data_IF_817438629992
#
_entry.id   IF_817438629992
#
_cell.length_a   1.000
_cell.length_b   1.000
_cell.length_c   1.000
_cell.angle_alpha   90.00
_cell.angle_beta   90.00
_cell.angle_gamma   90.00
#
_symmetry.space_group_name_H-M   'P 1'
#
loop_
_entity.id
_entity.type
_entity.pdbx_description
1 polymer ?
#
# COMPACT_ATOMS: atom_id res chain seq x y z
N UNK A 1 -2.12 22.10 2.44
CA UNK A 1 -1.55 20.77 3.50
C UNK A 1 -3.20 19.86 3.23
N UNK A 2 -2.76 18.91 2.70
CA UNK A 2 -3.58 17.69 2.88
C UNK A 2 -3.74 17.33 4.80
N UNK A 3 -4.62 16.95 5.40
CA UNK A 3 -5.17 16.34 6.28
C UNK A 3 -5.18 15.02 6.09
N UNK A 4 -4.52 13.90 6.16
CA UNK A 4 -4.19 12.87 6.45
C UNK A 4 -4.85 12.26 7.36
N UNK A 5 -5.68 12.86 8.10
CA UNK A 5 -6.80 12.13 8.80
C UNK A 5 -8.28 11.99 8.70
N UNK A 6 -8.60 13.18 7.71
CA UNK A 6 -9.87 13.68 7.04
C UNK A 6 -10.13 12.42 5.62
N UNK A 7 -8.52 12.15 4.85
CA UNK A 7 -9.24 11.00 3.60
C UNK A 7 -8.98 9.62 3.72
N UNK A 8 -8.94 9.26 5.01
CA UNK A 8 -8.79 7.48 5.60
C UNK A 8 -9.58 7.05 4.82
N UNK A 9 -9.38 5.81 4.36
CA UNK A 9 -10.37 4.47 3.91
C UNK A 9 -9.58 3.29 5.14
N UNK A 10 -10.16 3.38 6.08
CA UNK A 10 -9.73 2.43 7.22
C UNK A 10 -10.38 0.85 6.61
N UNK A 11 -10.90 0.12 5.88
CA UNK A 11 -11.18 -0.34 5.41
C UNK A 11 -11.19 -1.17 3.82
N UNK A 12 -10.01 0.16 3.15
CA UNK A 12 -9.53 -0.54 1.96
C UNK A 12 -8.45 -1.49 1.56
N UNK A 13 -7.97 -2.12 2.88
CA UNK A 13 -7.37 -3.43 2.40
C UNK A 13 -8.14 -4.55 2.70
N UNK A 14 -9.37 -4.11 3.12
CA UNK A 14 -10.24 -5.03 3.06
C UNK A 14 -10.91 -5.51 1.61
N UNK A 15 -11.06 -4.16 0.76
CA UNK A 15 -11.87 -3.80 -0.28
C UNK A 15 -10.46 -4.30 -1.70
N UNK A 16 -9.30 -4.08 -1.44
CA UNK A 16 -8.27 -4.37 -1.92
C UNK A 16 -8.45 -6.38 -2.31
N UNK A 17 -8.22 -7.15 -0.64
CA UNK A 17 -8.53 -8.46 -1.38
C UNK A 17 -9.89 -8.44 -1.86
N UNK A 18 -10.91 -8.09 -1.23
CA UNK A 18 -12.35 -8.84 -2.02
C UNK A 18 -12.44 -8.39 -3.51
N UNK A 19 -11.96 -7.42 -4.00
CA UNK A 19 -11.79 -7.21 -5.19
C UNK A 19 -10.95 -8.08 -6.21
N UNK A 20 -9.77 -8.86 -5.12
CA UNK A 20 -9.35 -9.91 -5.80
C UNK A 20 -8.05 -9.54 -6.34
N UNK A 21 -7.34 -8.27 -5.50
CA UNK A 21 -6.29 -7.85 -6.08
C UNK A 21 -5.02 -8.63 -5.75
N UNK A 22 -3.87 -8.54 -7.20
CA UNK A 22 -2.67 -9.68 -7.44
C UNK A 22 -1.39 -8.43 -7.31
N UNK A 23 -0.47 -10.03 -7.39
CA UNK A 23 1.00 -9.56 -7.69
C UNK A 23 1.07 -8.67 -8.31
N UNK A 24 1.97 -7.56 -8.93
CA UNK A 24 2.44 -6.75 -9.99
C UNK A 24 1.06 -5.91 -10.69
N UNK A 25 -0.05 -5.63 -9.66
CA UNK A 25 -1.40 -4.68 -9.95
C UNK A 25 -0.45 -3.57 -9.62
N UNK A 26 -0.20 -2.35 -10.86
CA UNK A 26 0.38 -1.30 -11.18
C UNK A 26 -0.49 -0.30 -9.97
N UNK A 27 0.58 0.43 -9.34
CA UNK A 27 0.04 1.50 -8.19
C UNK A 27 0.70 2.72 -8.35
N UNK A 28 -0.81 3.96 -8.60
CA UNK A 28 -0.39 5.03 -8.41
C UNK A 28 -0.87 6.22 -7.69
N UNK A 29 -0.23 7.05 -7.55
CA UNK A 29 -0.37 8.50 -6.51
C UNK A 29 -1.82 9.52 -7.28
N UNK A 30 -2.50 10.02 -6.26
CA UNK A 30 -3.59 11.00 -7.05
C UNK A 30 -3.52 11.55 -8.48
N UNK A 31 -1.96 12.33 -8.32
CA UNK A 31 -1.59 13.37 -9.34
C UNK A 31 -1.19 11.58 -10.33
N UNK A 32 -1.34 10.81 -10.37
CA UNK A 32 -1.22 10.39 -11.31
C UNK A 32 0.87 9.23 -11.63
N UNK A 33 1.08 9.64 -10.59
CA UNK A 33 2.55 9.56 -10.88
C UNK A 33 2.00 7.76 -9.99
N UNK A 34 3.17 6.75 -11.45
CA UNK A 34 3.27 5.71 -11.40
C UNK A 34 4.69 5.30 -9.81
N UNK A 35 3.96 4.47 -8.73
CA UNK A 35 5.15 3.93 -8.14
C UNK A 35 5.58 2.50 -7.95
N UNK A 36 4.99 1.87 -8.70
CA UNK A 36 5.11 0.35 -8.97
C UNK A 36 4.59 -0.80 -8.62
N UNK A 37 4.61 -1.65 -8.77
CA UNK A 37 3.56 -3.06 -8.68
C UNK A 37 3.76 -3.48 -7.18
N UNK A 38 2.26 -3.91 -6.91
CA UNK A 38 1.77 -4.47 -5.72
C UNK A 38 2.46 -6.21 -5.50
N UNK A 39 3.01 -5.84 -4.28
CA UNK A 39 3.62 -7.20 -3.36
C UNK A 39 2.71 -8.45 -2.74
N UNK A 40 2.55 -7.34 -1.69
CA UNK A 40 1.72 -8.28 -0.48
C UNK A 40 1.29 -6.74 0.86
N UNK A 41 0.43 -7.41 1.28
CA UNK A 41 -0.12 -7.01 2.42
C UNK A 41 0.63 -7.21 3.90
N UNK A 42 1.13 -5.88 4.46
CA UNK A 42 1.31 -6.25 6.08
C UNK A 42 0.55 -5.68 7.05
N UNK A 43 0.03 -6.58 7.81
CA UNK A 43 -0.95 -6.17 8.88
C UNK A 43 0.05 -5.50 9.79
N UNK A 44 0.14 -4.60 11.04
CA UNK A 44 -0.20 -4.59 11.75
C UNK A 44 -0.22 -5.01 13.23
N UNK A 45 0.41 -5.50 14.56
CA UNK A 45 -0.33 -6.04 15.34
C UNK A 45 -1.31 -5.13 15.83
N UNK A 46 -2.70 -5.49 16.02
CA UNK A 46 -3.69 -4.38 16.35
C UNK A 46 -3.25 -3.55 17.53
N UNK A 47 -3.06 -4.45 18.80
CA UNK A 47 -2.22 -3.13 19.73
C UNK A 47 -1.81 -2.67 19.82
N UNK A 48 -0.78 -2.44 18.25
CA UNK A 48 0.02 -1.05 18.10
C UNK A 48 0.23 0.04 17.29
N UNK A 49 -1.49 -0.56 16.62
CA UNK A 49 -2.24 0.47 15.36
C UNK A 49 -2.89 1.74 16.35
N UNK A 50 -2.07 2.91 16.13
CA UNK A 50 -2.61 4.54 16.62
C UNK A 50 -1.92 5.36 15.35
N UNK A 51 -3.42 5.85 14.70
CA UNK A 51 -3.89 6.70 13.52
C UNK A 51 -3.14 7.75 14.05
N UNK A 52 -3.38 8.39 15.72
CA UNK A 52 -2.77 9.38 15.86
C UNK A 52 -1.07 9.85 15.71
N UNK A 53 -0.28 9.01 15.98
CA UNK A 53 0.82 8.90 15.76
C UNK A 53 1.13 7.91 14.19
N UNK A 54 0.35 7.99 13.52
CA UNK A 54 1.10 7.36 12.21
C UNK A 54 0.94 6.22 11.74
N UNK A 55 0.87 5.24 13.37
CA UNK A 55 0.57 3.93 13.30
C UNK A 55 -0.18 3.10 12.45
N UNK A 56 -0.54 2.94 11.15
CA UNK A 56 -1.77 2.49 10.40
C UNK A 56 -1.55 1.19 10.51
N UNK A 57 -3.18 0.36 10.48
CA UNK A 57 -3.02 -0.82 10.76
C UNK A 57 -2.69 -1.88 9.68
N UNK A 58 -2.67 -1.44 8.37
CA UNK A 58 -1.95 -1.86 7.09
C UNK A 58 -0.81 -1.33 6.13
N UNK A 59 -0.44 -1.79 5.70
CA UNK A 59 0.37 -1.13 4.57
C UNK A 59 0.64 -2.10 3.36
N UNK A 60 0.06 -1.57 2.21
CA UNK A 60 1.08 -2.25 0.75
C UNK A 60 1.92 -2.32 0.46
N UNK A 61 3.05 -3.15 0.45
CA UNK A 61 3.95 -3.65 0.12
C UNK A 61 4.46 -3.17 -1.65
N UNK A 62 4.81 -2.46 -2.04
CA UNK A 62 4.96 -2.12 -3.82
C UNK A 62 6.50 -1.98 -3.80
N UNK A 63 6.47 -2.63 -5.01
CA UNK A 63 8.28 -2.66 -5.78
C UNK A 63 8.69 -1.29 -6.97
N UNK A 64 8.91 -0.68 -6.54
CA UNK A 64 9.42 0.26 -7.72
C UNK A 64 10.48 0.00 -8.18
N UNK A 65 9.96 -0.46 -9.39
CA UNK A 65 10.96 -1.38 -10.33
C UNK A 65 12.03 -0.45 -10.83
N UNK A 66 11.96 0.99 -11.46
CA UNK A 66 12.73 1.82 -11.41
C UNK A 66 13.96 2.57 -11.01
N UNK A 67 13.63 1.93 -9.68
CA UNK A 67 14.13 2.44 -8.15
C UNK A 67 15.01 1.20 -7.89
N UNK A 68 14.31 0.14 -7.99
CA UNK A 68 14.83 -1.23 -7.19
C UNK A 68 14.33 -1.34 -6.32
N UNK A 69 13.75 -0.96 -4.86
CA UNK A 69 13.15 -0.45 -3.79
C UNK A 69 11.97 -0.95 -3.29
N UNK A 70 11.50 -1.19 -2.43
CA UNK A 70 10.02 -1.28 -1.35
C UNK A 70 9.77 -0.50 -1.08
N UNK A 71 8.44 0.60 -1.10
CA UNK A 71 7.71 1.09 -0.89
C UNK A 71 6.52 0.45 -0.07
N UNK A 72 6.32 1.06 1.24
CA UNK A 72 5.62 0.97 1.77
C UNK A 72 4.08 1.76 2.43
N UNK A 73 3.33 1.89 1.53
CA UNK A 73 1.85 2.99 1.96
C UNK A 73 1.06 2.33 2.16
N UNK A 74 0.42 3.07 3.61
CA UNK A 74 -0.67 2.54 4.33
C UNK A 74 -1.67 2.54 3.58
N UNK A 75 -2.31 1.30 3.48
CA UNK A 75 -3.90 1.04 3.03
C UNK A 75 -4.86 2.21 2.87
N UNK A 76 -4.87 2.68 4.15
CA UNK A 76 -6.13 3.80 4.36
C UNK A 76 -5.87 4.43 3.49
N UNK A 77 -4.93 5.07 2.33
CA UNK A 77 -4.33 6.13 1.50
C UNK A 77 -4.51 5.19 0.46
N UNK A 78 -5.24 4.15 0.31
CA UNK A 78 -5.65 3.76 -0.57
C UNK A 78 -7.42 4.28 -1.40
N UNK A 79 -7.33 5.43 -2.39
CA UNK A 79 -8.60 5.74 -3.27
C UNK A 79 -9.56 4.70 -3.60
N UNK A 80 -8.89 3.80 -4.68
CA UNK A 80 -9.74 3.26 -5.81
C UNK A 80 -8.85 1.79 -5.97
N UNK A 81 -9.27 0.92 -6.59
CA UNK A 81 -8.70 -0.48 -7.28
C UNK A 81 -10.01 -0.83 -8.33
N UNK A 82 -9.32 0.08 -9.84
CA UNK A 82 -9.56 -0.15 -10.90
C UNK A 82 -9.42 -1.53 -11.22
N UNK A 83 -9.97 -2.81 -11.24
CA UNK A 83 -10.06 -4.42 -11.68
C UNK A 83 -9.70 -4.42 -13.28
N UNK A 84 -10.55 -3.53 -14.24
CA UNK A 84 -10.46 -3.48 -15.62
C UNK A 84 -9.10 -2.84 -15.74
N UNK A 85 -8.43 -1.67 -15.35
CA UNK A 85 -7.12 -1.31 -15.60
C UNK A 85 -6.20 -1.87 -14.95
N UNK A 86 -6.31 -2.97 -13.81
CA UNK A 86 -5.51 -3.43 -12.97
C UNK A 86 -4.70 -2.78 -12.40
N UNK A 87 -5.27 -1.35 -11.80
CA UNK A 87 -4.68 -0.09 -11.43
C UNK A 87 -4.83 0.19 -9.85
N UNK A 88 -4.31 0.38 -8.71
CA UNK A 88 -4.88 0.94 -7.59
C UNK A 88 -4.20 2.35 -7.59
N UNK A 89 -5.15 3.41 -6.99
CA UNK A 89 -4.73 4.76 -7.14
C UNK A 89 -4.87 5.11 -5.30
N UNK A 90 -3.65 6.05 -5.60
CA UNK A 90 -4.20 6.55 -4.25
C UNK A 90 -4.75 7.95 -3.49
N UNK A 91 -5.05 7.64 -2.93
CA UNK A 91 -5.83 9.27 -2.08
C UNK A 91 -4.72 10.82 -2.13
N UNK A 92 -3.47 10.58 -1.95
CA UNK A 92 -2.67 11.23 -1.84
C UNK A 92 -1.65 11.71 -2.91
N UNK A 93 -0.49 12.48 -3.18
CA UNK A 93 0.10 12.96 -4.31
C UNK A 93 1.43 12.12 -4.14
N UNK A 94 2.34 12.04 -4.99
CA UNK A 94 3.52 11.51 -4.89
C UNK A 94 4.68 12.49 -3.81
N UNK A 95 4.64 14.05 -3.70
CA UNK A 95 4.79 14.46 -2.54
C UNK A 95 4.33 14.35 -1.42
N UNK A 96 3.21 13.55 -0.56
CA UNK A 96 2.95 13.09 0.50
C UNK A 96 3.91 12.15 0.47
N UNK A 97 4.00 10.76 -0.35
CA UNK A 97 4.98 9.50 -0.02
C UNK A 97 6.21 10.27 -0.18
N UNK A 98 6.69 10.57 -0.48
CA UNK A 98 8.07 11.43 -0.10
C UNK A 98 8.31 11.88 1.11
N UNK A 99 7.45 12.83 1.81
CA UNK A 99 7.36 13.42 3.01
C UNK A 99 7.11 12.57 3.62
N UNK A 100 6.20 11.84 3.90
CA UNK A 100 6.03 10.93 4.60
C UNK A 100 6.49 9.56 4.74
N UNK A 101 7.93 9.23 4.31
CA UNK A 101 8.77 8.54 3.78
C UNK A 101 8.88 7.21 3.94
N UNK A 102 7.60 6.94 3.00
CA UNK A 102 7.17 5.61 3.06
C UNK A 102 7.91 4.85 2.12
N UNK A 103 9.14 5.29 1.60
CA UNK A 103 10.31 4.32 1.22
C UNK A 103 11.40 3.45 2.58
N UNK A 104 10.78 3.96 3.64
CA UNK A 104 11.33 3.55 4.86
C UNK A 104 10.81 2.26 5.31
N UNK A 105 11.52 1.15 5.51
CA UNK A 105 10.63 -0.15 6.32
C UNK A 105 9.52 0.25 7.24
N UNK A 106 9.16 -0.50 7.64
CA UNK A 106 7.76 0.07 8.63
C UNK A 106 9.00 -0.39 9.75
N UNK A 107 9.32 -0.21 11.13
CA UNK A 107 9.76 -0.91 12.34
C UNK A 107 9.32 -2.21 12.16
N UNK A 108 7.86 -2.83 12.51
CA UNK A 108 7.06 -4.05 12.62
C UNK A 108 7.05 -4.51 11.56
N UNK A 109 7.87 -4.30 10.55
CA UNK A 109 7.97 -5.08 9.12
C UNK A 109 9.73 -5.75 9.44
N UNK A 110 10.14 -4.58 9.46
CA UNK A 110 11.72 -5.48 9.72
C UNK A 110 11.91 -5.95 10.60
N UNK A 111 10.98 -5.92 12.17
CA UNK A 111 11.12 -6.97 13.10
C UNK A 111 10.31 -8.52 12.75
N UNK A 112 10.06 -8.32 11.83
CA UNK A 112 9.30 -9.28 11.40
C UNK A 112 8.02 -10.03 12.19
N UNK A 113 7.37 -8.59 12.50
CA UNK A 113 6.24 -8.71 13.51
C UNK A 113 5.01 -8.35 12.81
N UNK A 114 5.16 -8.36 12.11
CA UNK A 114 3.64 -8.26 10.35
C UNK A 114 3.20 -9.54 10.36
N UNK A 115 1.95 -9.59 10.63
CA UNK A 115 1.13 -10.45 9.82
C UNK A 115 1.46 -10.52 8.15
N UNK A 116 1.57 -11.71 7.29
CA UNK A 116 1.67 -10.83 6.10
C UNK A 116 0.72 -12.24 4.91
N UNK A 117 -0.15 -11.35 3.80
CA UNK A 117 -1.09 -11.57 3.34
C UNK A 117 -0.29 -11.39 1.86
N UNK A 118 0.09 -12.54 1.34
CA UNK A 118 0.87 -12.72 0.45
C UNK A 118 -0.33 -12.63 -0.71
N UNK A 119 -0.06 -11.79 -1.69
CA UNK A 119 -0.82 -11.36 -3.37
C UNK A 119 -1.06 -12.79 -4.03
N UNK A 120 -1.66 -13.38 -4.47
CA UNK A 120 -1.65 -14.20 -5.68
C UNK A 120 -1.21 -13.60 -6.87
N UNK A 121 -0.19 -14.54 -7.74
CA UNK A 121 0.15 -13.78 -8.69
C UNK A 121 -1.29 -14.18 -10.05
N UNK A 122 -0.92 -12.95 -10.89
CA UNK A 122 -1.82 -12.73 -12.03
C UNK A 122 -1.50 -14.31 -13.09
N UNK A 123 -2.91 -14.81 -13.89
CA UNK A 123 -3.09 -15.73 -14.58
C UNK A 123 -1.95 -15.39 -15.83
N UNK A 124 -1.14 -16.93 -15.74
CA UNK A 124 -0.03 -17.35 -16.87
C UNK A 124 1.32 -16.84 -16.40
N UNK A 125 1.16 -16.08 -14.91
CA UNK A 125 2.69 -16.02 -13.88
C UNK A 125 3.24 -17.42 -14.19
N UNK A 126 4.43 -17.97 -14.42
CA UNK A 126 5.12 -18.97 -13.71
C UNK A 126 6.57 -18.68 -13.20
N UNK A 127 6.63 -18.74 -11.85
CA UNK A 127 8.04 -18.49 -11.43
C UNK A 127 9.28 -20.01 -11.20
#
# INVERSE_FOLDING_TARGET
MTNLMEIRNEEAWQMLLDKGLKRFTDVYTADGIYLGGAVRIHFRPEEEVDPGLKLWAAYLEIFADELGEHIFVPTDFVDEFDTEANQVILSVDESVVERETWSNIPDFVARKLSTVEDLPFPEGYSV
#
